data_IF_360759781872
#
_entry.id   IF_360759781872
#
_cell.length_a   1.000
_cell.length_b   1.000
_cell.length_c   1.000
_cell.angle_alpha   90.00
_cell.angle_beta   90.00
_cell.angle_gamma   90.00
#
_symmetry.space_group_name_H-M   'P 1'
#
loop_
_entity.id
_entity.type
_entity.pdbx_description
1 polymer ?
#
# COMPACT_ATOMS: atom_id res chain seq x y z
N UNK A 1 -28.93 13.09 -51.80
CA UNK A 1 -28.04 12.17 -50.66
C UNK A 1 -27.82 11.13 -51.03
N UNK A 2 -26.63 10.32 -50.73
CA UNK A 2 -26.20 8.92 -51.27
C UNK A 2 -26.41 8.11 -49.88
N UNK A 3 -26.88 7.04 -49.91
CA UNK A 3 -28.00 6.10 -49.25
C UNK A 3 -27.35 5.71 -48.25
N UNK A 4 -25.81 5.29 -48.02
CA UNK A 4 -25.02 4.82 -46.98
C UNK A 4 -24.21 5.78 -45.68
N UNK A 5 -25.25 6.33 -45.30
CA UNK A 5 -25.21 7.12 -43.75
C UNK A 5 -26.08 6.96 -43.16
N UNK A 6 -26.81 5.69 -43.09
CA UNK A 6 -27.91 5.11 -41.98
C UNK A 6 -26.75 4.61 -40.94
N UNK A 7 -26.38 5.22 -39.65
CA UNK A 7 -25.79 4.62 -39.14
C UNK A 7 -26.48 3.43 -38.11
N UNK A 8 -26.30 2.32 -37.97
CA UNK A 8 -27.02 1.02 -37.25
C UNK A 8 -27.45 1.81 -36.23
N UNK A 9 -28.36 1.24 -36.01
CA UNK A 9 -29.54 1.23 -34.98
C UNK A 9 -28.85 1.10 -33.59
N UNK A 10 -28.58 2.13 -32.91
CA UNK A 10 -27.78 2.31 -31.56
C UNK A 10 -28.91 1.46 -30.82
N UNK A 11 -28.60 0.09 -30.37
CA UNK A 11 -29.13 -0.90 -29.65
C UNK A 11 -29.33 -0.20 -27.94
N UNK A 12 -30.42 -0.24 -27.64
CA UNK A 12 -30.38 0.21 -26.25
C UNK A 12 -29.86 -1.40 -25.32
N UNK A 13 -28.67 -0.64 -24.84
CA UNK A 13 -27.95 -1.55 -24.12
C UNK A 13 -28.54 -1.73 -22.55
N UNK A 14 -29.17 -2.36 -21.84
CA UNK A 14 -29.56 -2.48 -20.65
C UNK A 14 -28.84 -2.37 -19.50
N UNK A 15 -27.42 -3.14 -19.63
CA UNK A 15 -26.77 -3.10 -18.66
C UNK A 15 -25.42 -2.41 -19.30
N UNK A 16 -24.58 -1.49 -18.70
CA UNK A 16 -23.68 -0.90 -18.98
C UNK A 16 -22.02 -1.29 -18.84
N UNK A 17 -20.95 -1.18 -19.59
CA UNK A 17 -19.48 -1.97 -19.69
C UNK A 17 -19.13 -1.81 -18.22
N UNK A 18 -18.02 -2.23 -17.58
CA UNK A 18 -17.76 -1.72 -16.50
C UNK A 18 -16.76 -0.33 -16.94
N UNK A 19 -17.12 0.28 -15.74
CA UNK A 19 -16.62 1.91 -16.24
C UNK A 19 -15.89 1.69 -14.61
N UNK A 20 -15.32 3.59 -14.48
CA UNK A 20 -14.21 4.04 -13.55
C UNK A 20 -14.82 4.67 -13.20
N UNK A 21 -14.79 5.44 -12.26
CA UNK A 21 -15.53 6.41 -11.45
C UNK A 21 -15.14 7.15 -10.69
N UNK A 22 -14.06 8.21 -10.23
CA UNK A 22 -13.76 9.09 -9.05
C UNK A 22 -14.37 10.39 -8.20
N UNK A 23 -15.20 10.22 -7.55
CA UNK A 23 -16.05 11.55 -6.66
C UNK A 23 -15.08 11.80 -6.02
N UNK A 24 -14.32 13.90 -5.88
CA UNK A 24 -13.79 14.30 -5.12
C UNK A 24 -15.15 14.80 -4.33
N UNK A 25 -14.95 15.60 -2.96
CA UNK A 25 -15.83 16.45 -2.44
C UNK A 25 -15.74 17.98 -2.72
N UNK A 26 -14.45 17.81 -2.62
CA UNK A 26 -13.77 19.05 -2.13
C UNK A 26 -12.99 20.24 -3.58
N UNK A 27 -14.25 20.87 -4.44
CA UNK A 27 -13.41 21.84 -5.48
C UNK A 27 -12.16 22.50 -5.70
N UNK A 28 -11.17 22.71 -4.63
CA UNK A 28 -10.11 23.46 -4.61
C UNK A 28 -9.11 22.52 -4.95
N UNK A 29 -8.77 21.17 -4.65
CA UNK A 29 -8.03 20.22 -5.07
C UNK A 29 -7.55 20.42 -6.14
N UNK A 30 -8.16 20.84 -7.62
CA UNK A 30 -7.49 20.93 -8.28
C UNK A 30 -7.03 22.83 -9.09
N UNK A 31 -7.46 23.69 -8.00
CA UNK A 31 -7.40 24.76 -8.57
C UNK A 31 -5.82 25.07 -8.20
N UNK A 32 -5.47 25.78 -9.45
CA UNK A 32 -3.77 26.83 -9.09
C UNK A 32 -4.25 28.33 -8.61
N UNK A 33 -3.06 28.86 -7.32
CA UNK A 33 -3.65 30.08 -7.41
C UNK A 33 -2.50 30.43 -8.51
N UNK A 34 -2.99 31.72 -9.13
CA UNK A 34 -2.44 32.97 -9.69
C UNK A 34 -2.64 34.47 -8.87
N UNK A 35 -1.26 34.99 -9.10
CA UNK A 35 -0.71 36.10 -8.20
C UNK A 35 -0.44 36.99 -9.52
N UNK A 36 -1.10 38.37 -9.59
CA UNK A 36 -0.89 39.21 -10.64
C UNK A 36 0.31 39.63 -10.06
N UNK A 37 1.46 39.51 -11.33
CA UNK A 37 2.73 40.32 -11.12
C UNK A 37 2.69 41.60 -11.93
N UNK A 38 3.72 42.30 -11.70
CA UNK A 38 4.16 43.37 -12.65
C UNK A 38 4.52 43.48 -14.01
N UNK A 39 4.90 42.15 -14.35
CA UNK A 39 5.49 41.57 -15.58
C UNK A 39 4.43 40.57 -16.14
N UNK A 40 3.35 40.26 -15.03
CA UNK A 40 2.12 39.55 -16.28
C UNK A 40 1.84 38.47 -15.03
N UNK A 41 0.49 37.97 -14.85
CA UNK A 41 -0.11 36.58 -14.16
C UNK A 41 0.71 35.25 -14.12
N UNK A 42 1.56 35.36 -12.73
CA UNK A 42 2.63 34.26 -12.61
C UNK A 42 1.19 33.20 -12.17
N UNK A 43 1.56 32.00 -12.42
CA UNK A 43 0.45 30.49 -12.05
C UNK A 43 1.36 30.07 -10.60
N UNK A 44 1.24 29.98 -9.96
CA UNK A 44 1.75 28.83 -8.93
C UNK A 44 1.42 27.12 -9.08
N UNK A 45 2.75 26.48 -9.39
CA UNK A 45 2.18 24.62 -9.43
C UNK A 45 1.15 24.43 -8.53
N UNK A 46 0.23 23.18 -9.55
CA UNK A 46 -0.46 22.90 -8.63
C UNK A 46 -0.23 22.16 -7.19
N UNK A 47 -0.84 22.61 -5.74
CA UNK A 47 -1.00 21.83 -4.44
C UNK A 47 0.07 22.71 -4.07
N UNK A 48 0.75 24.06 -4.82
CA UNK A 48 1.60 24.70 -3.75
C UNK A 48 0.61 25.75 -3.06
N UNK A 49 0.81 25.87 -1.67
CA UNK A 49 0.40 26.88 -0.95
C UNK A 49 1.70 28.23 -0.38
N UNK A 50 1.67 29.17 -1.29
CA UNK A 50 2.26 30.16 -1.10
C UNK A 50 2.34 30.94 -0.03
N UNK A 51 1.62 30.67 1.40
CA UNK A 51 1.10 31.07 2.54
C UNK A 51 2.06 30.33 3.79
N UNK A 52 1.80 28.72 3.37
CA UNK A 52 2.53 27.69 4.33
C UNK A 52 3.83 27.25 3.30
N UNK A 53 3.82 27.99 2.15
CA UNK A 53 5.32 27.51 1.66
C UNK A 53 5.34 26.18 1.53
N UNK A 54 4.06 24.98 1.44
CA UNK A 54 4.13 23.64 1.74
C UNK A 54 3.85 23.37 0.32
N UNK A 55 4.30 22.31 -0.40
CA UNK A 55 3.73 21.41 -1.69
C UNK A 55 2.69 20.29 -1.05
N UNK A 56 1.77 20.14 -1.44
CA UNK A 56 0.74 19.32 -0.93
C UNK A 56 0.79 18.30 -2.38
N UNK A 57 -0.02 16.89 -2.61
CA UNK A 57 0.31 15.99 -2.74
C UNK A 57 -0.93 15.94 -3.81
N UNK A 58 -1.68 17.10 -4.25
CA UNK A 58 -2.37 17.28 -4.92
C UNK A 58 -2.33 17.10 -6.49
N UNK A 59 -1.40 17.39 -7.42
CA UNK A 59 -0.80 16.96 -8.59
C UNK A 59 -0.53 15.39 -8.42
N UNK A 60 -0.16 15.33 -7.22
CA UNK A 60 0.37 13.46 -8.17
C UNK A 60 -0.61 12.73 -7.60
N UNK A 61 -1.86 12.87 -6.92
CA UNK A 61 -3.43 12.56 -6.52
C UNK A 61 -4.18 12.44 -8.34
N UNK A 62 -3.95 13.84 -8.99
CA UNK A 62 -4.67 13.69 -9.73
C UNK A 62 -4.08 13.03 -11.12
N UNK A 63 -2.86 13.12 -11.10
CA UNK A 63 -2.31 12.41 -12.30
C UNK A 63 -2.26 11.09 -11.79
N UNK A 64 -2.68 10.44 -10.31
CA UNK A 64 -2.65 8.87 -9.88
C UNK A 64 -4.37 8.61 -10.78
N UNK A 65 -5.31 9.18 -10.08
CA UNK A 65 -6.70 9.64 -10.81
C UNK A 65 -6.76 9.73 -12.28
N UNK A 66 -6.03 10.47 -13.05
CA UNK A 66 -6.41 10.39 -14.81
C UNK A 66 -5.42 8.88 -15.07
N UNK A 67 -4.45 8.39 -14.87
CA UNK A 67 -3.94 7.02 -14.97
C UNK A 67 -4.74 5.86 -15.10
N UNK A 68 -5.22 5.88 -13.63
CA UNK A 68 -6.45 5.17 -13.28
C UNK A 68 -7.59 4.74 -13.81
N UNK A 69 -8.08 6.11 -14.42
CA UNK A 69 -9.48 6.02 -15.09
C UNK A 69 -9.15 6.03 -16.57
N UNK A 70 -8.21 5.90 -17.19
CA UNK A 70 -7.46 6.02 -18.42
C UNK A 70 -6.75 4.19 -18.55
N UNK A 71 -7.26 3.71 -17.82
CA UNK A 71 -6.31 2.20 -17.72
C UNK A 71 -5.07 1.93 -18.00
N UNK A 72 -3.92 3.15 -17.95
CA UNK A 72 -2.36 3.30 -17.76
C UNK A 72 -1.97 1.99 -16.49
N UNK A 73 -2.89 1.40 -16.29
CA UNK A 73 -2.77 0.53 -14.57
C UNK A 73 -1.52 -0.42 -15.04
N UNK A 74 -0.36 -0.51 -16.13
CA UNK A 74 1.13 -1.16 -15.94
C UNK A 74 1.91 -0.47 -15.33
N UNK A 75 1.54 0.90 -15.79
CA UNK A 75 3.08 1.93 -15.14
C UNK A 75 2.73 2.24 -13.50
N UNK A 76 1.66 2.22 -13.31
CA UNK A 76 1.08 2.74 -11.73
C UNK A 76 1.38 1.32 -11.21
N UNK A 77 1.17 -0.02 -11.43
CA UNK A 77 1.53 -1.44 -10.61
C UNK A 77 3.33 -1.21 -10.49
N UNK A 78 4.11 -0.35 -11.36
CA UNK A 78 5.56 -0.91 -10.99
C UNK A 78 5.76 0.64 -9.84
N UNK A 79 4.98 1.02 -9.42
CA UNK A 79 5.49 2.95 -8.77
C UNK A 79 4.84 1.96 -7.50
N UNK A 80 3.90 1.45 -7.58
CA UNK A 80 2.92 1.21 -6.34
C UNK A 80 3.67 -0.38 -5.00
N UNK A 81 4.84 -1.05 -5.68
CA UNK A 81 5.51 -1.75 -4.88
C UNK A 81 6.65 -1.46 -3.60
N UNK A 82 6.54 -0.18 -3.66
CA UNK A 82 7.56 0.71 -2.61
C UNK A 82 6.32 1.51 -1.90
N UNK A 83 5.70 1.98 -1.91
CA UNK A 83 4.96 2.90 -0.97
C UNK A 83 3.34 2.23 -0.50
N UNK A 84 3.09 1.28 0.62
CA UNK A 84 2.27 2.09 1.92
C UNK A 84 1.95 0.90 2.08
N UNK A 85 2.28 -0.34 2.67
CA UNK A 85 2.23 -0.45 4.33
C UNK A 85 1.44 0.29 4.96
N UNK A 86 0.19 0.34 4.32
CA UNK A 86 -1.45 0.79 5.22
C UNK A 86 -0.83 0.56 6.89
N UNK A 87 -0.82 1.10 7.68
CA UNK A 87 0.10 0.95 8.93
C UNK A 87 -0.50 -0.28 9.51
N UNK A 88 0.35 -1.35 9.25
CA UNK A 88 0.36 -2.65 9.91
C UNK A 88 -0.48 -2.52 11.22
N UNK A 89 -1.82 -3.00 11.19
CA UNK A 89 -2.30 -2.43 12.59
C UNK A 89 -1.98 -2.74 13.81
N UNK A 90 -1.37 -1.36 14.25
CA UNK A 90 -0.11 -1.34 15.92
C UNK A 90 -0.45 -2.08 16.51
N UNK A 91 -1.98 -1.78 16.45
CA UNK A 91 -2.77 -2.50 17.84
C UNK A 91 -2.33 -4.04 17.77
N UNK A 92 -2.86 -4.44 16.90
CA UNK A 92 -3.38 -6.25 16.58
C UNK A 92 -1.60 -6.89 16.89
N UNK A 93 -0.28 -6.09 16.06
CA UNK A 93 0.94 -6.47 16.38
C UNK A 93 1.28 -6.22 17.77
N UNK A 94 1.13 -5.42 18.68
CA UNK A 94 1.41 -5.25 19.45
C UNK A 94 0.93 -5.66 20.41
N UNK A 95 -0.60 -6.50 20.38
CA UNK A 95 -0.60 -7.12 21.59
C UNK A 95 -0.53 -8.36 21.47
N UNK A 96 -0.19 -9.06 20.01
CA UNK A 96 0.40 -10.65 19.32
C UNK A 96 1.81 -10.85 20.23
N UNK A 97 2.59 -9.14 19.95
CA UNK A 97 4.42 -9.42 19.58
C UNK A 97 4.54 -10.12 21.17
N UNK A 98 4.56 -9.77 22.19
CA UNK A 98 4.67 -10.79 23.53
C UNK A 98 4.10 -12.37 23.23
N UNK A 99 3.38 -12.48 22.72
CA UNK A 99 2.99 -13.64 22.54
C UNK A 99 4.53 -14.48 21.81
N UNK A 100 4.62 -13.79 20.37
CA UNK A 100 5.60 -14.39 19.69
C UNK A 100 6.73 -14.36 20.28
N UNK A 101 7.44 -13.25 20.85
CA UNK A 101 8.23 -12.90 22.04
C UNK A 101 8.87 -14.34 22.89
N UNK A 102 7.12 -14.64 23.40
CA UNK A 102 7.12 -15.63 24.50
C UNK A 102 7.95 -17.19 24.08
N UNK A 103 7.40 -17.44 23.14
CA UNK A 103 7.26 -18.37 22.24
C UNK A 103 9.08 -18.62 21.66
N UNK A 104 9.20 -17.74 21.24
CA UNK A 104 10.69 -17.63 20.82
C UNK A 104 11.69 -17.70 21.68
N UNK A 105 11.64 -17.07 22.69
CA UNK A 105 12.60 -17.50 23.89
C UNK A 105 12.29 -18.41 24.73
N UNK A 106 11.06 -19.10 24.84
CA UNK A 106 11.16 -20.57 25.74
C UNK A 106 11.11 -21.75 24.85
N UNK A 107 10.63 -21.50 23.69
CA UNK A 107 11.41 -23.07 22.40
C UNK A 107 12.42 -23.08 22.55
N UNK A 108 13.51 -22.36 22.77
CA UNK A 108 15.44 -22.82 22.13
C UNK A 108 16.12 -23.17 23.61
N UNK A 109 15.27 -22.35 24.68
CA UNK A 109 15.90 -22.78 26.27
C UNK A 109 15.05 -23.82 26.36
N UNK A 110 14.08 -24.60 26.00
CA UNK A 110 13.31 -25.72 26.31
C UNK A 110 14.30 -27.43 25.42
N UNK A 111 14.60 -26.11 24.64
CA UNK A 111 15.24 -27.41 23.26
C UNK A 111 16.68 -27.69 24.38
N UNK A 112 17.58 -26.88 24.70
CA UNK A 112 18.69 -26.89 25.02
C UNK A 112 18.67 -27.93 26.43
N UNK A 113 17.41 -27.47 27.09
CA UNK A 113 17.46 -28.56 28.28
C UNK A 113 16.79 -29.95 28.41
N UNK A 114 16.39 -29.92 27.45
CA UNK A 114 15.94 -31.58 26.74
C UNK A 114 17.19 -32.03 26.28
N UNK A 115 17.82 -31.43 25.31
CA UNK A 115 19.12 -32.13 24.73
C UNK A 115 20.20 -32.48 25.83
N UNK A 116 20.35 -31.76 27.01
CA UNK A 116 21.15 -31.87 28.26
C UNK A 116 20.41 -32.86 29.31
N UNK A 117 19.34 -32.99 28.97
CA UNK A 117 18.93 -34.18 29.76
C UNK A 117 18.59 -35.68 29.31
N UNK A 118 18.43 -35.72 28.01
CA UNK A 118 19.13 -36.65 26.97
C UNK A 118 20.16 -37.03 26.91
N UNK A 119 21.53 -36.17 27.05
CA UNK A 119 22.96 -36.57 26.87
C UNK A 119 22.98 -37.03 28.50
N UNK A 120 22.48 -36.75 29.54
CA UNK A 120 22.07 -36.89 30.76
C UNK A 120 22.34 -38.31 31.05
N UNK A 121 21.12 -38.56 30.60
CA UNK A 121 20.29 -40.67 30.33
C UNK A 121 21.32 -41.26 29.70
N UNK A 122 21.81 -40.83 28.42
CA UNK A 122 22.71 -41.35 27.53
C UNK A 122 24.02 -41.81 28.60
N UNK A 123 24.26 -41.02 29.00
CA UNK A 123 25.72 -40.97 30.23
C UNK A 123 25.42 -41.72 31.20
N UNK A 124 24.07 -41.48 31.85
CA UNK A 124 23.47 -42.78 32.88
C UNK A 124 23.60 -44.12 32.45
N UNK A 125 23.21 -44.36 31.44
CA UNK A 125 22.81 -45.68 30.96
C UNK A 125 24.07 -46.45 30.31
N UNK A 126 24.86 -45.79 29.67
CA UNK A 126 26.17 -45.85 29.25
C UNK A 126 27.32 -46.20 30.39
N UNK A 127 27.16 -45.46 31.46
CA UNK A 127 28.37 -45.69 32.47
C UNK A 127 28.17 -46.41 33.87
N UNK A 128 27.28 -46.47 34.08
CA UNK A 128 26.19 -47.45 35.00
C UNK A 128 26.61 -48.61 35.05
N UNK A 129 27.14 -49.12 33.73
CA UNK A 129 27.20 -50.54 33.81
C UNK A 129 29.14 -50.76 32.95
N UNK A 130 29.79 -50.60 34.13
CA UNK A 130 31.13 -50.74 34.47
C UNK A 130 31.86 -49.75 35.24
N UNK A 131 31.59 -50.09 36.14
CA UNK A 131 32.68 -50.30 37.97
C UNK A 131 32.82 -51.64 38.80
N UNK A 132 32.37 -52.87 38.47
CA UNK A 132 33.23 -54.19 39.62
C UNK A 132 35.05 -53.70 39.52
#
# INVERSE_FOLDING_TARGET
>A
VPKNVIGEPVGIREKSLPTKMIVVADGDIIRNEVTDSPDGPSIAPLGFDRFTNQTFGNREFLLNAINYLTDETGLMRLRGRELRLRMLDRKRTADEATKWKLINTIVPVLMVILFGILTWFERRRKYSRRVS
#
